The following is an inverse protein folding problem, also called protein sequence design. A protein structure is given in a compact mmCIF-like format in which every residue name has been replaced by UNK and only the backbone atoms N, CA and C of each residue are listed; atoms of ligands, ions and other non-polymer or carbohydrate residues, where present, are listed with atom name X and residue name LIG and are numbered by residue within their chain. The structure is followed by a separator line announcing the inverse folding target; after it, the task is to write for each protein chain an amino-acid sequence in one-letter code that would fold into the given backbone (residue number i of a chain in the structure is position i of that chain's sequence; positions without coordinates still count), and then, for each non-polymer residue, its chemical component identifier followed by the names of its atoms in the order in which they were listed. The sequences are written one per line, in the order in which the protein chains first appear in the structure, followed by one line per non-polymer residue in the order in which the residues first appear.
data_IF_317245076358
#
_entry.id   IF_317245076358
#
_cell.length_a   1.000
_cell.length_b   1.000
_cell.length_c   1.000
_cell.angle_alpha   90.00
_cell.angle_beta   90.00
_cell.angle_gamma   90.00
#
_symmetry.space_group_name_H-M   'P 1'
#
loop_
_entity.id
_entity.type
_entity.pdbx_description
1 polymer ?
#
# COMPACT_ATOMS: atom_id res chain seq x y z
N UNK A 1 15.59 9.81 -4.92
CA UNK A 1 14.90 8.75 -5.53
C UNK A 1 14.43 7.95 -4.51
N UNK A 2 13.09 7.44 -3.98
CA UNK A 2 12.54 6.45 -2.91
C UNK A 2 11.97 5.19 -3.24
N UNK A 3 12.84 4.25 -3.17
CA UNK A 3 11.84 2.84 -3.54
C UNK A 3 11.18 2.74 -3.02
N UNK A 4 10.02 2.14 -3.62
CA UNK A 4 8.91 1.71 -2.89
C UNK A 4 8.52 -0.02 -3.70
N UNK A 5 7.93 -0.89 -2.84
CA UNK A 5 7.68 -1.99 -3.00
C UNK A 5 5.81 -2.04 -3.27
N UNK A 6 5.63 -2.46 -4.20
CA UNK A 6 4.06 -2.86 -4.77
C UNK A 6 3.54 -4.04 -4.72
N UNK A 7 2.72 -4.60 -4.24
CA UNK A 7 1.95 -6.07 -3.72
C UNK A 7 0.45 -5.61 -4.27
N UNK A 8 0.22 -6.76 -5.57
CA UNK A 8 -1.19 -6.73 -6.12
C UNK A 8 -1.89 -8.36 -5.36
N UNK A 9 -2.28 -8.43 -4.99
CA UNK A 9 -2.99 -9.46 -4.34
C UNK A 9 -4.56 -9.67 -4.61
N UNK A 10 -5.04 -11.68 -4.60
CA UNK A 10 -5.87 -11.52 -5.29
C UNK A 10 -6.43 -11.97 -4.02
N UNK A 11 -7.92 -12.20 -3.52
CA UNK A 11 -8.36 -12.97 -3.03
C UNK A 11 -9.82 -13.77 -3.96
N UNK A 12 -9.70 -15.26 -4.16
CA UNK A 12 -10.55 -15.66 -4.60
C UNK A 12 -12.19 -14.92 -2.97
N UNK A 13 -13.43 -15.41 -4.18
CA UNK A 13 -14.33 -15.31 -3.16
C UNK A 13 -14.46 -16.86 -1.87
N UNK A 14 -15.14 -16.28 -1.30
CA UNK A 14 -15.34 -17.16 -0.34
C UNK A 14 -16.23 -18.20 -0.53
N UNK A 15 -15.65 -19.53 -0.28
CA UNK A 15 -16.27 -21.12 -0.87
C UNK A 15 -16.97 -21.71 0.11
N UNK A 16 -17.88 -22.94 0.16
CA UNK A 16 -18.98 -23.59 1.11
C UNK A 16 -18.19 -24.22 2.11
N UNK A 17 -16.79 -24.33 1.81
CA UNK A 17 -15.56 -25.37 2.65
C UNK A 17 -14.41 -24.58 3.04
N UNK A 18 -14.23 -23.25 2.67
CA UNK A 18 -13.18 -22.44 3.01
C UNK A 18 -13.65 -21.32 3.15
N UNK A 19 -13.88 -21.06 4.52
CA UNK A 19 -14.04 -19.46 5.34
C UNK A 19 -13.40 -18.49 5.26
N UNK A 20 -12.11 -19.24 4.90
CA UNK A 20 -10.37 -18.03 4.91
C UNK A 20 -9.66 -18.77 3.45
N UNK A 21 -10.26 -18.04 2.34
CA UNK A 21 -9.51 -18.55 1.43
C UNK A 21 -7.90 -18.12 1.50
N UNK A 22 -7.17 -18.56 0.56
CA UNK A 22 -5.31 -18.03 0.46
C UNK A 22 -5.87 -17.13 -0.29
N UNK A 23 -4.99 -15.96 0.03
CA UNK A 23 -4.72 -15.41 -0.89
C UNK A 23 -3.45 -15.30 -2.00
N UNK A 24 -3.76 -15.27 -2.97
CA UNK A 24 -2.14 -15.21 -4.34
C UNK A 24 -1.82 -13.57 -4.45
N UNK A 25 -0.82 -13.52 -4.35
CA UNK A 25 0.15 -12.50 -4.81
C UNK A 25 0.30 -12.88 -6.06
N UNK A 26 -1.10 -11.89 -6.89
CA UNK A 26 -0.69 -11.55 -8.83
C UNK A 26 1.43 -11.35 -8.98
N UNK A 27 1.29 -10.05 -8.11
CA UNK A 27 2.41 -9.41 -8.45
C UNK A 27 3.14 -8.79 -7.69
N UNK A 28 4.87 -8.47 -7.35
CA UNK A 28 5.46 -7.74 -6.49
C UNK A 28 6.31 -6.89 -7.37
N UNK A 29 6.73 -5.83 -7.41
CA UNK A 29 7.39 -5.00 -8.04
C UNK A 29 8.22 -3.91 -7.17
N UNK A 30 9.44 -3.61 -7.36
CA UNK A 30 10.03 -2.50 -6.57
C UNK A 30 10.18 -1.31 -7.58
N UNK A 31 9.87 0.14 -7.73
CA UNK A 31 10.41 1.04 -8.25
C UNK A 31 10.87 1.97 -7.49
N UNK A 32 11.81 2.88 -8.02
CA UNK A 32 12.02 4.09 -7.84
C UNK A 32 11.41 5.32 -7.94
N UNK A 33 11.01 5.80 -7.61
CA UNK A 33 10.21 7.31 -7.28
C UNK A 33 10.49 8.46 -6.90
N UNK A 34 10.65 9.72 -7.53
CA UNK A 34 10.28 10.84 -7.01
C UNK A 34 9.21 10.96 -5.80
N UNK A 35 9.59 12.44 -4.86
CA UNK A 35 8.77 12.67 -3.96
C UNK A 35 7.58 13.37 -4.77
N UNK A 36 6.96 13.53 -5.71
CA UNK A 36 5.98 14.09 -6.27
C UNK A 36 4.97 12.69 -6.92
N UNK A 37 6.49 12.04 -7.54
CA UNK A 37 5.85 10.53 -7.67
C UNK A 37 4.54 10.01 -6.54
N UNK A 38 5.76 9.56 -5.28
CA UNK A 38 5.23 9.38 -4.44
C UNK A 38 4.22 9.95 -3.90
N UNK A 39 3.99 10.83 -3.49
CA UNK A 39 2.75 11.78 -3.81
C UNK A 39 1.56 11.43 -4.23
N UNK A 40 1.50 11.11 -5.15
CA UNK A 40 0.72 11.10 -6.37
C UNK A 40 0.25 9.43 -6.53
N UNK A 41 0.92 8.97 -6.41
CA UNK A 41 0.90 7.24 -5.74
C UNK A 41 0.02 7.03 -4.40
N UNK A 42 0.58 7.64 -3.79
CA UNK A 42 -0.13 7.16 -1.95
C UNK A 42 -1.78 7.98 -1.96
N UNK A 43 -2.20 9.00 -3.24
CA UNK A 43 -3.09 9.23 -3.09
C UNK A 43 -4.20 8.46 -3.63
N UNK A 44 -3.87 7.03 -4.26
CA UNK A 44 -4.44 6.02 -4.51
C UNK A 44 -5.26 5.12 -3.75
N UNK A 45 -4.47 5.40 -2.39
CA UNK A 45 -4.76 4.47 -1.77
C UNK A 45 -5.48 5.10 -0.38
N UNK A 46 -6.68 4.82 0.43
CA UNK A 46 -7.51 5.15 1.02
C UNK A 46 -6.91 4.52 2.65
N UNK A 47 -6.68 3.43 2.95
CA UNK A 47 -6.44 2.53 3.80
C UNK A 47 -4.59 3.10 4.13
N UNK A 48 -4.58 2.33 5.67
CA UNK A 48 -3.41 2.38 5.99
C UNK A 48 -3.19 1.21 7.30
N UNK A 49 -2.38 0.85 6.90
CA UNK A 49 -2.90 -1.22 7.76
C UNK A 49 -2.38 -0.81 9.32
N UNK A 50 -2.20 0.34 9.69
CA UNK A 50 -1.93 0.51 11.08
C UNK A 50 -3.01 2.27 11.88
N UNK A 51 -3.93 1.90 12.99
CA UNK A 51 -4.63 3.03 13.36
C UNK A 51 -4.14 3.18 15.20
N UNK A 52 -3.85 4.34 14.80
CA UNK A 52 -3.40 5.61 15.05
C UNK A 52 -2.03 5.39 13.46
N UNK A 53 -2.39 5.62 12.11
CA UNK A 53 -1.36 6.07 11.22
C UNK A 53 -0.31 7.11 11.26
N UNK A 54 1.12 6.79 11.54
CA UNK A 54 2.21 8.08 12.08
C UNK A 54 2.93 8.26 10.88
N UNK A 55 3.33 7.37 9.54
CA UNK A 55 3.80 7.64 8.89
C UNK A 55 5.19 7.38 9.41
N UNK A 56 5.35 5.70 9.67
CA UNK A 56 6.63 4.99 10.09
C UNK A 56 6.78 4.42 8.72
N UNK A 57 7.77 3.83 8.89
CA UNK A 57 8.78 2.65 7.27
C UNK A 57 8.01 1.58 7.12
N UNK A 58 6.96 1.18 8.72
CA UNK A 58 6.52 -0.25 8.64
C UNK A 58 5.28 -0.74 8.40
N UNK A 59 4.39 1.02 8.43
CA UNK A 59 3.10 1.30 8.07
C UNK A 59 2.66 0.47 6.32
N UNK A 60 2.04 0.56 5.83
CA UNK A 60 2.07 0.30 4.32
C UNK A 60 0.51 0.81 3.99
N UNK A 61 0.18 0.83 3.11
CA UNK A 61 -1.44 1.48 2.39
C UNK A 61 -2.02 0.42 1.58
N UNK A 62 -3.13 0.70 1.67
CA UNK A 62 -4.28 -0.28 0.85
C UNK A 62 -5.16 0.21 0.18
N UNK A 63 -5.74 -0.07 -0.78
CA UNK A 63 -6.67 0.53 -1.59
C UNK A 63 -7.72 -0.65 -1.23
N UNK A 64 -9.38 -0.02 -1.36
CA UNK A 64 -10.51 -0.84 -1.36
C UNK A 64 -10.12 -1.78 -2.01
N UNK A 65 -10.50 -2.84 -1.81
CA UNK A 65 -10.87 -4.33 -2.51
C UNK A 65 -12.00 -3.63 -3.85
N UNK A 66 -10.89 -4.23 -5.01
CA UNK A 66 -11.78 -4.08 -6.33
C UNK A 66 -12.10 -5.20 -6.59
N UNK A 67 -13.53 -5.70 -6.98
CA UNK A 67 -13.83 -6.39 -7.74
C UNK A 67 -13.46 -7.00 -8.76
N UNK A 68 -13.69 -8.18 -9.58
CA UNK A 68 -13.11 -8.73 -10.74
C UNK A 68 -14.26 -9.07 -11.23
N UNK A 69 -15.33 -8.83 -12.01
CA UNK A 69 -16.77 -9.37 -12.21
C UNK A 69 -16.73 -10.15 -13.20
N UNK A 70 -15.43 -10.51 -14.05
CA UNK A 70 -14.98 -11.88 -14.67
C UNK A 70 -14.66 -13.36 -13.92
N UNK A 71 -14.00 -13.02 -12.69
CA UNK A 71 -13.78 -14.37 -12.09
C UNK A 71 -14.21 -14.25 -10.92
N UNK A 72 -14.67 -13.09 -10.13
CA UNK A 72 -15.22 -12.94 -8.72
C UNK A 72 -14.17 -12.20 -7.52
N UNK A 73 -13.09 -12.94 -8.02
CA UNK A 73 -12.24 -12.10 -7.39
C UNK A 73 -12.08 -10.73 -7.23
N UNK A 74 -11.24 -10.75 -5.51
CA UNK A 74 -11.15 -8.90 -4.50
C UNK A 74 -9.25 -9.02 -5.20
N UNK A 75 -9.45 -7.53 -5.89
CA UNK A 75 -7.94 -7.63 -6.14
C UNK A 75 -7.81 -6.41 -5.16
N UNK A 76 -6.73 -6.04 -4.51
CA UNK A 76 -5.88 -5.21 -3.59
C UNK A 76 -4.54 -4.75 -3.74
N UNK A 77 -4.44 -3.98 -3.93
CA UNK A 77 -2.94 -3.14 -3.95
C UNK A 77 -2.38 -2.39 -2.75
N UNK A 78 -1.47 -3.16 -2.01
CA UNK A 78 -0.61 -2.25 -1.29
C UNK A 78 1.01 -1.67 -1.47
N UNK A 79 1.17 -1.02 -0.89
CA UNK A 79 2.07 -0.21 -1.01
C UNK A 79 3.09 0.05 0.33
N UNK A 80 4.73 -0.57 -0.08
CA UNK A 80 5.68 -0.35 1.29
C UNK A 80 6.43 0.23 0.48
N UNK A 81 6.79 0.64 1.96
CA UNK A 81 8.17 1.48 1.87
C UNK A 81 9.21 0.51 1.54
N UNK A 82 10.01 0.68 0.99
CA UNK A 82 11.09 -0.72 0.70
C UNK A 82 12.33 -0.30 1.17
N UNK A 83 12.99 -1.47 2.20
CA UNK A 83 13.78 -1.80 3.02
C UNK A 83 15.14 -1.35 2.67
N UNK A 84 15.72 -1.08 1.58
CA UNK A 84 16.83 -1.04 0.84
C UNK A 84 17.14 0.46 0.79
N UNK A 85 15.60 1.31 0.87
CA UNK A 85 16.02 2.30 1.29
C UNK A 85 16.94 3.00 2.70
N UNK A 86 17.93 4.12 1.83
CA UNK A 86 18.52 4.93 2.96
C UNK A 86 17.65 5.29 4.51
N UNK A 87 18.31 4.93 5.36
CA UNK A 87 17.74 5.75 6.65
C UNK A 87 16.73 6.73 6.75
N UNK A 88 17.88 8.25 5.76
CA UNK A 88 17.36 9.58 5.78
C UNK A 88 16.15 9.50 4.62
N UNK A 89 15.73 8.53 4.28
CA UNK A 89 14.58 8.59 3.04
C UNK A 89 13.53 8.56 4.02
N UNK A 90 13.78 8.32 5.19
CA UNK A 90 11.73 7.68 6.18
C UNK A 90 10.95 9.15 6.25
N UNK A 91 12.05 10.29 6.11
CA UNK A 91 11.53 11.48 6.47
C UNK A 91 10.32 11.91 5.08
N UNK A 92 10.71 11.32 4.30
CA UNK A 92 10.23 11.78 2.65
C UNK A 92 9.29 10.95 2.81
N UNK A 93 8.86 9.52 2.86
CA UNK A 93 7.78 8.42 3.34
C UNK A 93 6.43 9.40 4.15
N UNK A 94 6.88 9.66 5.11
CA UNK A 94 6.10 10.45 5.75
C UNK A 94 5.40 11.84 5.56
N UNK A 95 6.66 12.78 5.36
CA UNK A 95 5.95 13.92 4.51
C UNK A 95 5.14 13.79 3.58
N UNK A 96 5.17 12.01 2.42
CA UNK A 96 4.26 12.36 1.48
C UNK A 96 3.04 11.55 1.86
N UNK A 97 2.87 10.98 2.72
CA UNK A 97 1.68 10.71 3.27
C UNK A 97 1.21 12.08 4.09
N UNK A 98 1.54 12.68 4.58
CA UNK A 98 1.07 13.74 4.71
C UNK A 98 0.30 14.74 3.78
N UNK A 99 1.26 15.15 3.23
CA UNK A 99 0.94 15.64 1.58
C UNK A 99 -0.46 14.83 0.97
N UNK A 100 -0.54 13.50 1.24
CA UNK A 100 -1.51 12.73 0.29
C UNK A 100 -2.89 12.32 1.37
N UNK A 101 -3.03 13.10 2.20
CA UNK A 101 -3.67 13.20 3.51
C UNK A 101 -4.19 12.14 3.91
N UNK A 102 -3.14 11.12 4.42
CA UNK A 102 -3.33 9.84 5.51
C UNK A 102 -2.90 10.19 6.62
N UNK A 103 -2.12 11.20 6.76
CA UNK A 103 -1.91 11.74 8.46
C UNK A 103 -1.78 12.73 9.05
N UNK A 104 -1.98 13.31 10.30
CA UNK A 104 -1.92 14.81 9.91
C UNK A 104 -0.63 14.77 11.21
N UNK A 105 0.24 15.74 10.56
CA UNK A 105 1.53 16.10 11.54
C UNK A 105 0.96 17.38 12.87
N UNK A 106 0.80 16.59 14.03
CA UNK A 106 0.90 17.70 15.03
C UNK A 106 2.25 18.43 14.81
N UNK A 107 1.98 19.51 14.36
CA UNK A 107 2.94 20.39 14.83
C UNK A 107 3.78 20.81 16.12
#
# INVERSE_FOLDING_TARGET
MIKITRIIERQPPPDEHDDCPDYQVDDEMTEQVSFRELVQEMRRFSLVSCSPAIGATYEWLLTEPAPDYMTGDEITETLHFDHDNPPRAAKYWRKAMHAAGLIKIRG
#
